data_IF_397880146340
#
_entry.id   IF_397880146340
#
_cell.length_a   1.000
_cell.length_b   1.000
_cell.length_c   1.000
_cell.angle_alpha   90.00
_cell.angle_beta   90.00
_cell.angle_gamma   90.00
#
_symmetry.space_group_name_H-M   'P 1'
#
loop_
_entity.id
_entity.type
_entity.pdbx_description
1 polymer ?
#
# COMPACT_ATOMS: atom_id res chain seq x y z
N UNK A 1 10.93 15.13 -2.66
CA UNK A 1 10.20 14.01 -2.94
C UNK A 1 11.06 12.63 -2.73
N UNK A 2 10.89 11.58 -1.89
CA UNK A 2 11.70 10.57 -2.16
C UNK A 2 10.90 9.08 -2.92
N UNK A 3 12.04 8.95 -3.96
CA UNK A 3 11.59 8.03 -4.97
C UNK A 3 11.19 6.65 -4.80
N UNK A 4 10.15 6.31 -4.60
CA UNK A 4 9.38 4.61 -4.35
C UNK A 4 10.39 4.01 -4.96
N UNK A 5 11.37 2.80 -4.93
CA UNK A 5 11.81 2.05 -5.49
C UNK A 5 11.65 0.77 -4.70
N UNK A 6 11.34 -0.04 -5.92
CA UNK A 6 10.87 -1.56 -5.56
C UNK A 6 12.36 -2.17 -4.76
N UNK A 7 13.44 -1.86 -4.00
CA UNK A 7 14.45 -2.41 -4.33
C UNK A 7 14.87 -3.55 -3.26
N UNK A 8 13.42 -4.02 -1.78
CA UNK A 8 13.84 -4.59 -1.37
C UNK A 8 13.83 -6.01 -1.66
N UNK A 9 14.11 -6.96 -1.08
CA UNK A 9 13.78 -8.62 -1.24
C UNK A 9 12.50 -8.56 -0.87
N UNK A 10 11.43 -7.88 -0.39
CA UNK A 10 10.18 -8.04 0.09
C UNK A 10 9.28 -7.30 -0.16
N UNK A 11 9.25 -6.65 -2.02
CA UNK A 11 8.18 -6.33 -2.69
C UNK A 11 7.37 -7.28 -2.93
N UNK A 12 6.23 -7.62 -2.56
CA UNK A 12 5.34 -8.79 -2.88
C UNK A 12 4.53 -8.55 -4.42
N UNK A 13 4.77 -7.67 -5.05
CA UNK A 13 4.37 -7.12 -5.91
C UNK A 13 2.86 -6.61 -6.31
N UNK A 14 2.10 -7.10 -7.29
CA UNK A 14 0.55 -6.11 -7.22
C UNK A 14 -0.50 -7.69 -7.21
N UNK A 15 -0.99 -7.88 -5.90
CA UNK A 15 -1.64 -8.60 -6.08
C UNK A 15 -3.64 -8.12 -6.52
N UNK A 16 -4.34 -9.10 -7.31
CA UNK A 16 -5.54 -8.72 -7.57
C UNK A 16 -6.22 -9.90 -6.65
N UNK A 17 -6.52 -9.88 -6.00
CA UNK A 17 -7.41 -10.23 -4.76
C UNK A 17 -9.39 -10.08 -5.03
N UNK A 18 -9.65 -8.67 -5.64
CA UNK A 18 -10.69 -8.83 -6.22
C UNK A 18 -10.58 -8.30 -7.46
N UNK A 19 -10.98 -9.52 -8.59
CA UNK A 19 -10.64 -9.38 -10.16
C UNK A 19 -11.56 -8.36 -10.48
N UNK A 20 -12.64 -7.69 -10.00
CA UNK A 20 -13.82 -6.43 -10.13
C UNK A 20 -12.99 -5.10 -9.52
N UNK A 21 -12.37 -5.28 -8.89
CA UNK A 21 -12.00 -4.14 -7.97
C UNK A 21 -11.47 -2.84 -8.54
N UNK A 22 -11.47 -1.66 -8.45
CA UNK A 22 -10.75 -0.58 -8.87
C UNK A 22 -10.65 0.09 -7.93
N UNK A 23 -10.27 0.30 -6.97
CA UNK A 23 -9.17 0.57 -5.78
C UNK A 23 -8.00 -0.19 -5.82
N UNK A 24 -6.93 0.33 -5.63
CA UNK A 24 -5.81 0.22 -5.17
C UNK A 24 -5.35 0.21 -3.85
N UNK A 25 -4.51 -0.11 -3.11
CA UNK A 25 -4.05 -0.09 -2.35
C UNK A 25 -2.95 -0.15 -1.89
N UNK A 26 -1.47 0.50 -1.46
CA UNK A 26 -0.47 0.45 -1.15
C UNK A 26 0.33 0.14 0.18
N UNK A 27 0.60 -0.76 0.57
CA UNK A 27 1.53 -0.99 1.86
C UNK A 27 3.18 -0.43 2.03
N UNK A 28 3.19 0.40 2.75
CA UNK A 28 4.73 1.12 3.24
C UNK A 28 5.28 0.95 4.10
N UNK A 29 6.34 0.66 4.38
CA UNK A 29 7.07 0.80 5.01
C UNK A 29 8.19 2.03 5.11
N UNK A 30 8.63 3.00 6.50
CA UNK A 30 9.17 4.09 6.88
C UNK A 30 10.03 3.79 7.79
N UNK A 31 11.19 3.40 7.39
CA UNK A 31 12.81 3.03 8.10
C UNK A 31 13.67 4.55 8.62
N UNK A 32 13.17 4.39 9.73
CA UNK A 32 14.16 6.12 10.28
C UNK A 32 15.14 5.47 11.06
N UNK A 33 16.48 4.79 10.65
CA UNK A 33 17.58 4.60 11.22
C UNK A 33 18.47 5.38 11.52
N UNK A 34 19.89 5.64 9.93
CA UNK A 34 21.06 6.08 9.82
C UNK A 34 20.76 6.79 8.52
N UNK A 35 19.49 6.88 7.84
CA UNK A 35 19.22 7.22 6.18
C UNK A 35 17.53 7.15 6.32
N UNK A 36 16.64 7.98 5.89
CA UNK A 36 15.64 7.62 6.40
C UNK A 36 15.49 6.65 4.46
N UNK A 37 14.73 5.27 4.83
CA UNK A 37 14.27 4.52 3.82
C UNK A 37 12.76 4.27 3.44
N UNK A 38 12.05 4.35 2.50
CA UNK A 38 10.84 4.62 2.17
C UNK A 38 10.70 3.33 1.20
N UNK A 39 9.72 2.42 1.50
CA UNK A 39 10.02 0.98 1.18
C UNK A 39 8.32 0.48 1.06
N UNK A 40 8.31 0.06 -0.83
CA UNK A 40 7.01 -0.53 -1.00
C UNK A 40 7.27 -1.98 -1.01
N UNK A 41 6.15 -2.02 0.57
CA UNK A 41 5.94 -3.87 0.77
C UNK A 41 5.12 -4.69 -0.18
N UNK A 42 3.93 -3.67 -0.86
CA UNK A 42 2.74 -4.27 -1.87
C UNK A 42 1.91 -3.41 -2.48
N UNK A 43 1.23 -3.80 -3.56
CA UNK A 43 0.34 -3.22 -3.80
C UNK A 43 -0.78 -4.56 -3.82
N UNK A 44 -2.54 -3.72 -3.47
CA UNK A 44 -3.42 -4.62 -3.92
C UNK A 44 -4.78 -3.93 -4.56
N UNK A 45 -5.50 -4.75 -4.98
CA UNK A 45 -6.65 -4.50 -5.78
C UNK A 45 -7.47 -4.85 -4.44
N UNK A 46 -8.20 -4.28 -4.21
CA UNK A 46 -9.55 -4.97 -3.46
C UNK A 46 -10.90 -3.62 -2.96
N UNK A 47 -11.84 -3.58 -3.23
CA UNK A 47 -12.75 -2.43 -2.48
C UNK A 47 -12.69 -1.91 -1.02
N UNK A 48 -11.91 -2.98 -0.28
CA UNK A 48 -11.63 -2.50 0.89
C UNK A 48 -10.25 -2.68 1.28
N UNK A 49 -9.77 -2.18 2.37
CA UNK A 49 -8.21 -1.98 3.01
C UNK A 49 -7.60 -3.13 3.50
N UNK A 50 -9.05 -3.66 3.96
CA UNK A 50 -8.57 -4.55 4.99
C UNK A 50 -7.40 -5.81 4.78
N UNK A 51 -7.85 -6.52 3.46
CA UNK A 51 -6.22 -7.65 2.92
C UNK A 51 -5.19 -6.59 2.61
N UNK A 52 -4.97 -5.51 2.71
CA UNK A 52 -3.46 -4.77 2.54
C UNK A 52 -3.01 -4.14 4.28
N UNK A 53 -3.92 -4.20 5.00
CA UNK A 53 -4.00 -3.78 6.48
C UNK A 53 -3.51 -5.30 7.30
N UNK A 54 -4.11 -6.31 6.41
CA UNK A 54 -3.47 -8.29 6.89
C UNK A 54 -1.79 -8.53 6.43
N UNK A 55 -1.48 -8.04 5.23
CA UNK A 55 -0.32 -8.26 5.00
C UNK A 55 0.33 -6.85 5.80
N UNK A 56 -0.19 -5.14 5.70
CA UNK A 56 0.39 -4.70 6.36
C UNK A 56 0.80 -5.18 7.80
N UNK A 57 0.19 -6.20 8.73
CA UNK A 57 0.03 -6.37 9.85
C UNK A 57 1.06 -7.35 9.92
N UNK A 58 1.28 -8.41 9.49
CA UNK A 58 2.10 -9.69 9.36
C UNK A 58 3.50 -9.00 8.51
N UNK A 59 3.90 -8.05 8.35
CA UNK A 59 5.21 -7.23 8.29
C UNK A 59 5.74 -6.72 9.50
N UNK A 60 4.83 -6.56 10.70
CA UNK A 60 5.71 -6.64 11.69
C UNK A 60 6.31 -7.59 12.06
N UNK A 61 6.06 -9.12 11.62
CA UNK A 61 6.48 -9.98 12.78
C UNK A 61 8.23 -10.13 12.11
N UNK A 62 8.61 -9.44 11.18
CA UNK A 62 9.77 -9.68 10.74
C UNK A 62 10.34 -8.43 11.79
N UNK A 63 9.79 -7.55 12.19
CA UNK A 63 10.59 -6.17 13.02
C UNK A 63 10.72 -6.35 14.55
N UNK A 64 9.77 -7.42 14.93
CA UNK A 64 9.39 -7.85 16.24
C UNK A 64 9.83 -8.77 16.49
N UNK A 65 10.78 -9.89 15.86
CA UNK A 65 11.90 -10.93 16.33
C UNK A 65 12.70 -10.56 17.61
N UNK A 66 12.40 -11.52 18.58
CA UNK A 66 13.38 -11.08 19.82
C UNK A 66 14.30 -11.34 19.80
N UNK A 67 15.20 -12.44 18.64
CA UNK A 67 16.55 -12.80 18.22
C UNK A 67 16.91 -11.30 17.73
N UNK A 68 16.75 -10.62 17.09
CA UNK A 68 17.06 -9.34 16.83
C UNK A 68 17.52 -8.62 17.98
N UNK A 69 19.03 -8.34 17.53
CA UNK A 69 19.65 -7.49 18.37
C UNK A 69 18.79 -6.01 18.52
N UNK A 70 17.91 -5.47 19.94
CA UNK A 70 17.52 -4.40 19.97
C UNK A 70 15.82 -4.61 19.78
N UNK A 71 15.12 -5.97 19.72
CA UNK A 71 13.87 -6.08 19.90
C UNK A 71 12.85 -5.56 20.85
N UNK A 72 12.55 -4.49 20.58
CA UNK A 72 11.44 -4.19 21.47
C UNK A 72 10.17 -4.91 21.45
N UNK A 73 9.69 -4.87 22.58
CA UNK A 73 7.83 -5.88 22.44
C UNK A 73 7.06 -4.18 22.38
N UNK A 74 7.54 -2.83 21.68
CA UNK A 74 6.88 -2.05 21.93
C UNK A 74 5.35 -1.80 21.41
N UNK A 75 5.24 -3.01 21.08
CA UNK A 75 3.90 -3.13 19.96
C UNK A 75 3.48 -3.90 19.84
N UNK A 76 2.53 -4.61 20.62
CA UNK A 76 1.56 -6.04 20.52
C UNK A 76 0.22 -5.48 20.10
N UNK A 77 -0.05 -4.40 19.70
CA UNK A 77 -1.10 -3.97 19.47
C UNK A 77 -0.76 -3.42 17.89
N UNK A 78 0.69 -3.60 17.20
CA UNK A 78 1.03 -3.49 15.73
C UNK A 78 0.72 -4.68 15.27
N UNK A 79 1.12 -5.56 16.22
CA UNK A 79 1.03 -7.07 15.77
C UNK A 79 -0.45 -7.77 15.03
N UNK A 80 -1.51 -6.88 16.45
CA UNK A 80 -2.82 -7.50 16.61
C UNK A 80 -3.88 -6.65 15.59
N UNK A 81 -3.12 -5.62 15.02
CA UNK A 81 -4.06 -4.00 14.50
C UNK A 81 -5.10 -3.82 15.45
N UNK A 82 -5.28 -4.04 16.35
CA UNK A 82 -6.53 -4.03 17.38
C UNK A 82 -7.21 -2.73 17.41
N UNK A 83 -6.44 -1.35 16.95
CA UNK A 83 -6.75 0.04 16.94
C UNK A 83 -7.36 0.34 15.27
N UNK A 84 -7.03 -0.79 14.12
CA UNK A 84 -7.45 -0.58 12.74
C UNK A 84 -9.26 -1.06 13.04
N UNK A 85 -9.65 0.10 12.98
CA UNK A 85 -11.38 -0.61 12.65
C UNK A 85 -11.59 -1.37 11.16
N UNK A 86 -13.09 -2.28 10.69
CA UNK A 86 -13.16 -2.58 10.20
C UNK A 86 -13.03 -1.50 8.98
N UNK A 87 -12.58 -1.43 7.51
CA UNK A 87 -12.32 -0.54 6.31
C UNK A 87 -11.50 0.93 6.68
N UNK A 88 -11.15 0.86 7.87
CA UNK A 88 -10.01 2.20 8.46
C UNK A 88 -9.00 1.60 7.57
N UNK A 89 -7.84 2.49 7.30
CA UNK A 89 -6.19 2.09 7.07
C UNK A 89 -5.43 2.11 7.82
N UNK A 90 -4.64 0.86 8.39
CA UNK A 90 -3.80 0.54 9.33
C UNK A 90 -2.81 1.23 9.18
N UNK A 91 -2.09 1.81 10.69
CA UNK A 91 -1.15 2.77 10.53
C UNK A 91 -0.55 2.04 12.12
N UNK A 92 0.66 1.62 11.79
CA UNK A 92 1.91 1.14 12.60
C UNK A 92 2.41 1.88 12.97
N UNK A 93 3.59 2.09 14.19
CA UNK A 93 4.91 2.75 14.80
C UNK A 93 5.22 1.88 15.76
N UNK A 94 6.52 1.62 15.75
CA UNK A 94 7.72 1.47 16.77
C UNK A 94 8.92 1.89 16.79
N UNK A 95 9.57 1.87 17.97
CA UNK A 95 10.60 2.39 18.04
C UNK A 95 11.62 1.10 18.32
N UNK A 96 13.08 0.95 17.50
CA UNK A 96 13.91 -0.26 18.03
C UNK A 96 15.12 0.16 18.36
N UNK A 97 15.50 -0.68 19.59
CA UNK A 97 17.40 -0.24 19.88
C UNK A 97 17.01 0.93 20.83
N UNK A 98 16.06 0.64 21.42
CA UNK A 98 16.24 2.17 22.31
C UNK A 98 15.54 3.03 22.03
N UNK A 99 15.24 3.51 20.65
CA UNK A 99 14.99 4.74 20.16
C UNK A 99 16.18 4.96 19.34
N UNK A 100 17.24 4.25 18.65
CA UNK A 100 18.28 4.25 18.05
C UNK A 100 17.24 3.88 16.11
N UNK A 101 16.44 3.47 15.99
CA UNK A 101 15.79 3.52 15.19
C UNK A 101 13.82 3.66 15.20
N UNK A 102 13.13 4.01 14.14
CA UNK A 102 11.43 3.68 14.10
C UNK A 102 11.22 3.27 13.01
N UNK A 103 10.11 2.77 13.11
CA UNK A 103 9.54 2.13 12.02
C UNK A 103 8.05 2.75 12.09
N UNK A 104 8.00 2.71 10.68
CA UNK A 104 6.30 3.17 10.58
C UNK A 104 5.71 2.28 9.59
N UNK A 105 4.51 1.11 9.05
CA UNK A 105 4.19 0.90 8.20
C UNK A 105 2.61 1.79 8.28
N UNK A 106 2.44 2.01 7.07
CA UNK A 106 0.77 2.40 6.35
C UNK A 106 0.37 1.79 5.45
N UNK A 107 -1.12 1.60 5.50
CA UNK A 107 -2.02 1.46 4.22
C UNK A 107 -2.37 2.44 3.78
N UNK A 108 -1.91 2.96 2.59
CA UNK A 108 -2.58 4.29 1.84
C UNK A 108 -3.46 3.90 0.96
N UNK A 109 -4.52 4.78 0.35
CA UNK A 109 -5.10 4.44 -1.06
C UNK A 109 -4.62 4.81 -1.85
N UNK A 110 -3.96 3.95 -3.18
CA UNK A 110 -3.46 4.62 -4.27
C UNK A 110 -4.15 5.82 -4.99
N UNK A 111 -4.05 7.25 -5.09
CA UNK A 111 -4.24 8.41 -5.68
C UNK A 111 -3.65 8.84 -6.85
N UNK A 112 -4.20 9.11 -8.08
CA UNK A 112 -3.35 10.40 -9.11
C UNK A 112 -2.00 11.16 -8.75
N UNK A 113 -2.17 11.64 -7.39
CA UNK A 113 -0.67 12.44 -7.32
C UNK A 113 -0.20 11.02 -6.58
N UNK A 114 -0.20 10.06 -6.04
CA UNK A 114 1.05 8.97 -5.41
C UNK A 114 1.33 8.09 -6.42
N UNK A 115 0.38 8.57 -8.02
CA UNK A 115 1.15 7.63 -9.13
C UNK A 115 2.46 7.88 -9.44
N UNK A 116 2.40 9.04 -9.26
CA UNK A 116 3.58 9.88 -9.87
C UNK A 116 5.23 9.89 -8.91
N UNK A 117 4.79 8.88 -7.84
CA UNK A 117 5.88 8.69 -6.87
C UNK A 117 6.67 7.32 -7.26
N UNK A 118 5.60 5.93 -8.78
CA UNK A 118 6.21 5.03 -8.70
C UNK A 118 7.48 4.81 -9.72
N UNK A 119 7.90 4.14 -10.18
CA UNK A 119 8.66 3.92 -10.97
C UNK A 119 7.97 3.60 -12.68
N UNK A 120 8.42 3.52 -13.61
CA UNK A 120 7.50 3.10 -14.91
C UNK A 120 7.26 1.43 -14.45
N UNK A 121 8.40 0.99 -13.78
CA UNK A 121 8.39 -0.68 -14.10
C UNK A 121 6.97 -0.73 -13.02
N UNK A 122 6.99 -0.54 -11.79
CA UNK A 122 6.14 -0.51 -10.98
C UNK A 122 4.73 -0.39 -11.68
N UNK A 123 4.45 1.09 -12.22
CA UNK A 123 3.34 1.36 -13.50
C UNK A 123 2.89 0.13 -14.29
N UNK A 124 3.68 -0.38 -15.24
CA UNK A 124 3.70 -1.45 -15.72
C UNK A 124 2.68 -2.80 -14.69
N UNK A 125 3.62 -2.79 -13.76
CA UNK A 125 3.18 -4.36 -12.85
C UNK A 125 1.91 -4.06 -12.82
N UNK A 126 0.88 -2.96 -12.19
CA UNK A 126 0.02 -2.57 -12.08
C UNK A 126 -0.76 -2.44 -13.06
N UNK A 127 -0.81 -2.40 -14.40
CA UNK A 127 -1.52 -2.29 -15.73
C UNK A 127 -1.13 -3.85 -15.88
N UNK A 128 -0.38 -4.66 -15.58
CA UNK A 128 -0.40 -5.89 -16.40
C UNK A 128 -1.35 -6.85 -15.63
N UNK A 129 -1.18 -6.59 -13.87
CA UNK A 129 -2.14 -7.10 -13.11
C UNK A 129 -3.68 -6.95 -13.55
N UNK A 130 -3.91 -5.84 -14.40
CA UNK A 130 -5.35 -5.41 -15.07
C UNK A 130 -5.55 -6.29 -16.10
N UNK A 131 -4.45 -6.40 -16.95
CA UNK A 131 -4.61 -6.81 -18.52
C UNK A 131 -4.70 -6.04 -19.39
N UNK A 132 -3.93 -4.56 -19.11
CA UNK A 132 -4.55 -3.24 -19.46
C UNK A 132 -2.87 -3.06 -20.05
N UNK A 133 -2.76 -2.32 -21.69
CA UNK A 133 -1.65 -2.53 -22.16
C UNK A 133 -0.47 -1.52 -21.56
N UNK A 134 0.60 -2.19 -21.82
CA UNK A 134 1.95 -1.56 -21.33
C UNK A 134 2.73 -0.95 -21.82
N UNK A 135 2.43 -0.11 -22.70
CA UNK A 135 2.92 0.96 -23.72
C UNK A 135 2.85 2.39 -23.82
N UNK A 136 4.32 3.14 -23.55
CA UNK A 136 3.82 4.45 -23.76
C UNK A 136 4.92 4.94 -22.67
N UNK A 137 5.22 6.21 -22.58
CA UNK A 137 5.89 6.76 -21.31
C UNK A 137 5.18 7.24 -20.02
N UNK A 138 6.37 7.29 -19.13
CA UNK A 138 5.50 7.26 -17.37
C UNK A 138 4.09 8.07 -17.30
N UNK A 139 3.91 9.29 -17.93
CA UNK A 139 2.41 9.69 -17.85
C UNK A 139 1.28 9.15 -18.56
N UNK A 140 1.73 8.83 -19.79
CA UNK A 140 0.98 8.11 -20.59
C UNK A 140 -0.14 6.54 -19.56
N UNK A 141 1.30 5.95 -19.04
CA UNK A 141 0.91 4.97 -18.03
C UNK A 141 0.21 4.98 -16.83
N UNK A 142 0.60 6.20 -15.78
CA UNK A 142 0.04 6.88 -14.74
C UNK A 142 -1.52 7.17 -15.05
N UNK A 143 -2.00 8.51 -16.37
CA UNK A 143 -3.37 8.31 -16.69
C UNK A 143 -3.96 7.14 -16.87
N UNK A 144 -3.62 6.30 -17.48
CA UNK A 144 -3.97 4.67 -18.34
C UNK A 144 -4.68 3.91 -16.92
N UNK A 145 -4.24 4.02 -15.77
CA UNK A 145 -4.30 3.22 -14.65
C UNK A 145 -5.34 4.20 -13.85
N UNK A 146 -5.23 5.86 -13.73
CA UNK A 146 -5.96 6.33 -13.38
C UNK A 146 -7.32 6.44 -13.86
N UNK A 147 -7.27 6.38 -14.89
CA UNK A 147 -9.21 6.27 -16.04
C UNK A 147 -9.57 4.85 -15.46
N UNK A 148 -8.46 3.57 -15.18
CA UNK A 148 -9.47 2.31 -14.69
C UNK A 148 -10.01 2.48 -13.38
N UNK A 149 -8.74 3.36 -12.42
CA UNK A 149 -9.91 3.64 -11.31
C UNK A 149 -10.94 4.56 -11.12
N UNK A 150 -10.96 5.39 -11.96
CA UNK A 150 -11.97 5.70 -11.98
C UNK A 150 -13.33 5.39 -12.62
N UNK A 151 -13.17 4.57 -13.11
CA UNK A 151 -14.31 3.85 -14.32
C UNK A 151 -15.26 3.09 -13.34
N UNK A 152 -15.05 2.94 -12.01
CA UNK A 152 -15.75 2.14 -10.75
C UNK A 152 -16.06 2.91 -10.33
N UNK A 153 -15.79 4.67 -10.28
CA UNK A 153 -16.71 5.47 -9.52
C UNK A 153 -18.05 5.86 -9.78
N UNK A 154 -18.20 5.47 -11.09
CA UNK A 154 -19.60 6.35 -11.76
C UNK A 154 -20.83 5.01 -11.59
N UNK A 155 -20.46 4.03 -10.97
CA UNK A 155 -21.83 3.67 -10.64
C UNK A 155 -23.05 3.69 -9.27
N UNK A 156 -22.43 4.26 -8.52
CA UNK A 156 -22.65 4.72 -7.28
C UNK A 156 -23.68 5.93 -7.59
N UNK A 157 -23.95 7.01 -8.23
CA UNK A 157 -24.46 8.26 -8.38
C UNK A 157 -25.32 8.40 -9.20
N UNK A 158 -26.32 7.24 -9.64
CA UNK A 158 -27.46 6.99 -10.52
C UNK A 158 -28.31 6.59 -9.63
N UNK A 159 -28.83 6.25 -8.77
CA UNK A 159 -30.11 6.07 -7.85
C UNK A 159 -30.55 6.80 -7.36
N UNK A 160 -30.79 7.98 -7.46
CA UNK A 160 -32.14 8.93 -6.30
C UNK A 160 -32.95 9.77 -7.39
N UNK A 161 -33.48 10.14 -7.83
CA UNK A 161 -34.76 10.87 -7.90
C UNK A 161 -35.38 10.45 -9.75
N UNK A 162 -36.60 9.57 -9.70
CA UNK A 162 -37.78 9.57 -10.58
C UNK A 162 -39.02 8.91 -9.56
N UNK A 163 -39.32 9.40 -8.38
CA UNK A 163 -40.93 9.76 -7.97
C UNK A 163 -41.37 10.28 -8.45
N UNK A 164 -42.24 9.85 -9.39
CA UNK A 164 -43.60 11.11 -9.91
C UNK A 164 -44.34 11.88 -9.44
#
# INVERSE_FOLDING_TARGET
MCEKTSKAQNYHGVDDIEPTSRRLWEVQSLVNAKKMKCELEGLFWDNSPDKANRHAIETWGAWCDPMMPGGGVDNADNLRGEKTRPGECYKGFACIGVGQASVSTSVNRVTAGTLHSYTPMILKQILRSRKLATTGGKDELIQRINLYMQAGAGLHSRSRSRSR
#
